data_IF_262918363711
#
_entry.id   IF_262918363711
#
_cell.length_a   1.000
_cell.length_b   1.000
_cell.length_c   1.000
_cell.angle_alpha   90.00
_cell.angle_beta   90.00
_cell.angle_gamma   90.00
#
_symmetry.space_group_name_H-M   'P 1'
#
loop_
_entity.id
_entity.type
_entity.pdbx_description
1 polymer ?
#
# COMPACT_ATOMS: atom_id res chain seq x y z
N UNK A 1 -12.00 -4.66 -3.04
CA UNK A 1 -11.58 -5.28 -1.80
C UNK A 1 -12.62 -6.12 -1.46
N UNK A 2 -14.47 -6.01 -0.91
CA UNK A 2 -14.85 -6.54 -1.00
C UNK A 2 -15.38 -7.51 -1.41
N UNK A 3 -15.52 -7.61 -3.06
CA UNK A 3 -15.64 -8.82 -3.48
C UNK A 3 -14.62 -9.98 -3.27
N UNK A 4 -13.24 -9.32 -3.55
CA UNK A 4 -11.94 -10.62 -3.76
C UNK A 4 -11.96 -10.69 -2.29
N UNK A 5 -12.68 -10.60 -1.01
CA UNK A 5 -12.89 -11.11 0.18
C UNK A 5 -13.56 -12.26 0.12
N UNK A 6 -15.25 -12.07 0.32
CA UNK A 6 -16.11 -12.41 -0.69
C UNK A 6 -15.73 -14.37 -0.77
N UNK A 7 -14.76 -13.66 -1.96
CA UNK A 7 -14.68 -15.04 -3.08
C UNK A 7 -13.28 -15.74 -2.71
N UNK A 8 -12.68 -15.52 -1.24
CA UNK A 8 -11.31 -16.00 -0.63
C UNK A 8 -10.23 -15.63 -1.91
N UNK A 9 -10.01 -14.53 -2.02
CA UNK A 9 -8.45 -14.63 -3.31
C UNK A 9 -8.03 -13.59 -2.53
N UNK A 10 -6.68 -14.31 -3.08
CA UNK A 10 -5.03 -13.30 -2.34
C UNK A 10 -5.12 -12.28 -2.95
N UNK A 11 -4.84 -11.07 -2.10
CA UNK A 11 -4.64 -9.64 -2.43
C UNK A 11 -3.37 -9.12 -2.03
N UNK A 12 -2.67 -8.16 -2.77
CA UNK A 12 -2.12 -6.88 -2.24
C UNK A 12 -2.82 -5.96 -2.29
N UNK A 13 -3.21 -4.97 -0.74
CA UNK A 13 -3.52 -4.17 -0.89
C UNK A 13 -2.99 -3.07 -0.94
N UNK A 14 -2.44 -2.52 -2.22
CA UNK A 14 -1.38 -1.97 -2.67
C UNK A 14 -1.94 -0.41 -2.63
N UNK A 15 -1.43 0.49 -1.46
CA UNK A 15 -1.90 1.75 -1.06
C UNK A 15 -0.73 2.81 -0.13
N UNK A 16 -0.45 3.66 -0.37
CA UNK A 16 0.01 4.99 0.79
C UNK A 16 -1.67 5.94 1.65
N UNK A 17 -2.47 5.76 1.07
CA UNK A 17 -3.82 6.53 1.84
C UNK A 17 -4.41 6.29 2.85
N UNK A 18 -3.83 6.82 3.96
CA UNK A 18 -4.54 6.17 4.94
C UNK A 18 -6.12 5.91 5.50
N UNK A 19 -7.18 6.94 4.77
CA UNK A 19 -8.24 6.41 4.70
C UNK A 19 -8.50 5.01 3.93
N UNK A 20 -7.86 4.77 2.89
CA UNK A 20 -7.95 3.95 2.37
C UNK A 20 -7.36 2.03 3.19
N UNK A 21 -6.36 2.55 3.82
CA UNK A 21 -5.68 1.46 4.67
C UNK A 21 -7.31 1.11 5.90
N UNK A 22 -7.89 2.08 6.23
CA UNK A 22 -8.39 2.35 7.49
C UNK A 22 -9.73 1.64 7.12
N UNK A 23 -10.23 1.95 5.74
CA UNK A 23 -11.50 1.48 5.11
C UNK A 23 -10.91 -0.66 4.81
N UNK A 24 -9.68 -0.62 4.51
CA UNK A 24 -9.59 -1.65 4.55
C UNK A 24 -9.39 -2.66 5.58
N UNK A 25 -8.46 -1.89 7.03
CA UNK A 25 -8.99 -3.03 8.19
C UNK A 25 -10.79 -3.59 8.46
N UNK A 26 -11.20 -2.23 8.14
CA UNK A 26 -12.91 -2.65 8.31
C UNK A 26 -13.32 -3.62 7.67
N UNK A 27 -13.19 -3.92 6.56
CA UNK A 27 -12.95 -5.07 5.67
C UNK A 27 -12.55 -5.92 5.62
N UNK A 28 -11.38 -6.25 6.16
CA UNK A 28 -10.89 -7.44 6.84
C UNK A 28 -11.15 -7.79 7.93
N UNK A 29 -12.04 -6.96 8.82
CA UNK A 29 -12.76 -7.56 10.32
C UNK A 29 -13.96 -7.37 9.78
N UNK A 30 -14.80 -7.17 8.97
CA UNK A 30 -16.18 -7.54 8.66
C UNK A 30 -16.27 -9.01 7.97
N UNK A 31 -15.34 -9.20 7.26
CA UNK A 31 -15.32 -10.81 6.51
C UNK A 31 -14.55 -11.71 7.18
N UNK A 32 -13.37 -11.04 8.32
CA UNK A 32 -12.99 -12.83 8.99
C UNK A 32 -12.08 -12.62 8.21
N UNK A 33 -11.20 -12.04 7.42
CA UNK A 33 -10.30 -12.23 6.42
C UNK A 33 -8.87 -13.30 6.89
N UNK A 34 -8.61 -14.46 6.55
CA UNK A 34 -7.61 -14.74 7.27
C UNK A 34 -6.29 -14.27 6.67
N UNK A 35 -5.37 -13.98 7.35
CA UNK A 35 -3.59 -13.01 7.37
C UNK A 35 -3.35 -13.35 5.99
N UNK A 36 -3.22 -15.02 5.87
CA UNK A 36 -2.34 -15.52 4.71
C UNK A 36 -3.27 -14.95 3.15
N UNK A 37 -4.38 -14.20 3.44
CA UNK A 37 -5.34 -14.14 2.28
C UNK A 37 -4.52 -12.67 1.80
N UNK A 38 -3.95 -11.76 3.18
CA UNK A 38 -3.96 -10.11 2.02
C UNK A 38 -2.30 -9.92 2.73
N UNK A 39 -1.62 -8.73 1.74
CA UNK A 39 -0.66 -8.19 2.41
C UNK A 39 -1.00 -6.55 2.14
N UNK A 40 -0.30 -5.87 2.92
CA UNK A 40 -0.46 -4.53 2.28
C UNK A 40 0.85 -4.30 1.47
N UNK A 41 0.78 -3.23 0.66
CA UNK A 41 2.16 -2.70 -0.24
C UNK A 41 1.98 -1.12 0.21
N UNK A 42 3.57 -0.88 -0.21
CA UNK A 42 3.57 0.34 -0.15
C UNK A 42 5.19 0.37 -0.97
N UNK A 43 5.56 1.61 -1.64
CA UNK A 43 6.76 1.77 -2.04
C UNK A 43 7.67 1.99 -1.27
N UNK A 44 9.19 1.62 -1.05
CA UNK A 44 10.36 1.91 -0.54
C UNK A 44 10.20 3.76 -0.49
N UNK A 45 10.50 4.22 0.89
CA UNK A 45 10.37 5.78 1.24
C UNK A 45 9.42 6.46 1.36
N UNK A 46 8.39 5.75 1.16
CA UNK A 46 6.81 6.56 0.99
C UNK A 46 6.12 5.96 2.33
N UNK A 47 5.85 7.19 3.15
CA UNK A 47 5.02 7.06 4.37
C UNK A 47 5.43 6.12 5.33
N UNK A 48 6.70 5.99 5.94
CA UNK A 48 7.15 5.00 6.84
C UNK A 48 6.12 4.46 8.30
N UNK A 49 5.72 5.80 8.87
CA UNK A 49 5.24 5.87 10.23
C UNK A 49 3.83 4.80 9.92
N UNK A 50 3.25 5.34 8.59
CA UNK A 50 1.83 4.13 8.18
C UNK A 50 2.31 2.85 7.94
N UNK A 51 3.76 2.42 7.56
CA UNK A 51 4.00 1.35 7.55
C UNK A 51 4.33 0.38 9.08
N UNK A 52 4.51 1.42 9.47
CA UNK A 52 4.75 1.02 11.33
C UNK A 52 3.81 0.74 11.63
N UNK A 53 2.73 1.19 11.36
CA UNK A 53 1.54 1.19 12.42
C UNK A 53 0.96 -0.15 11.66
N UNK A 54 0.84 -0.42 10.13
CA UNK A 54 0.26 -1.49 9.61
C UNK A 54 1.08 -2.80 10.48
N UNK A 55 2.19 -2.57 10.26
CA UNK A 55 3.04 -3.92 11.11
C UNK A 55 2.82 -4.05 12.30
N UNK A 56 2.58 -3.21 13.49
CA UNK A 56 2.48 -3.15 14.46
C UNK A 56 0.67 -3.52 14.81
N UNK A 57 -0.28 -3.48 14.09
CA UNK A 57 -1.17 -3.73 13.95
C UNK A 57 -1.43 -5.92 13.86
N UNK A 58 -0.10 -5.74 13.63
CA UNK A 58 0.15 -7.64 13.59
C UNK A 58 -0.75 -7.71 12.00
N UNK A 59 -0.35 -6.80 10.89
CA UNK A 59 -0.66 -7.26 9.35
C UNK A 59 0.43 -7.08 8.26
N UNK A 60 0.28 -8.01 7.75
CA UNK A 60 1.51 -8.68 6.90
C UNK A 60 1.66 -7.41 5.41
N UNK A 61 3.23 -6.59 5.26
CA UNK A 61 3.73 -5.96 4.73
C UNK A 61 5.00 -6.09 3.54
N UNK A 62 4.34 -5.84 2.78
CA UNK A 62 5.51 -5.90 1.28
C UNK A 62 5.84 -4.67 1.26
N UNK A 63 7.19 -4.20 0.64
CA UNK A 63 8.05 -2.76 0.52
C UNK A 63 8.55 -3.16 -0.65
N UNK A 64 7.45 -2.27 -1.92
CA UNK A 64 8.14 -2.08 -3.51
C UNK A 64 9.57 -1.39 -3.72
N UNK A 65 10.62 -2.25 -3.46
CA UNK A 65 12.12 -1.83 -3.48
C UNK A 65 12.65 -1.29 -4.74
N UNK A 66 12.85 -0.79 -5.66
CA UNK A 66 13.49 -0.56 -6.80
C UNK A 66 14.84 -0.38 -6.42
N UNK A 67 15.70 -1.10 -7.81
CA UNK A 67 17.43 -1.10 -7.21
C UNK A 67 17.95 -1.56 -8.41
N UNK A 68 19.27 -0.91 -8.59
CA UNK A 68 20.00 -1.31 -9.79
C UNK A 68 20.88 0.34 -10.13
N UNK A 69 21.22 1.08 -11.41
CA UNK A 69 22.25 1.91 -11.62
C UNK A 69 20.92 3.18 -11.77
N UNK A 70 19.94 2.21 -12.95
CA UNK A 70 19.09 3.35 -13.58
C UNK A 70 17.66 3.18 -12.43
N UNK A 71 17.75 2.80 -11.62
CA UNK A 71 17.03 2.83 -10.40
C UNK A 71 15.91 4.30 -10.67
N UNK A 72 16.33 5.49 -10.56
CA UNK A 72 16.07 6.69 -10.50
C UNK A 72 15.25 7.06 -11.56
N UNK A 73 15.95 6.84 -13.12
CA UNK A 73 15.18 6.81 -14.24
C UNK A 73 13.59 6.09 -14.29
N UNK A 74 13.61 4.95 -14.38
CA UNK A 74 12.30 4.12 -14.28
C UNK A 74 11.46 4.73 -13.07
N UNK A 75 11.74 4.88 -11.53
CA UNK A 75 10.92 5.31 -10.88
C UNK A 75 10.03 6.98 -11.76
N UNK A 76 11.05 7.74 -11.86
CA UNK A 76 10.32 8.88 -12.25
C UNK A 76 9.99 8.98 -13.86
N UNK A 77 10.13 8.32 -14.37
CA UNK A 77 9.05 7.84 -15.39
C UNK A 77 7.72 6.99 -14.98
N UNK A 78 8.05 6.06 -14.30
CA UNK A 78 6.67 5.33 -13.74
C UNK A 78 5.65 6.34 -12.96
N UNK A 79 6.44 7.45 -12.82
CA UNK A 79 5.61 8.22 -12.08
C UNK A 79 4.68 9.29 -12.72
N UNK A 80 5.92 10.33 -13.79
CA UNK A 80 5.28 11.03 -14.89
C UNK A 80 4.01 10.23 -15.50
N UNK A 81 4.34 9.31 -16.07
CA UNK A 81 3.26 8.35 -16.93
C UNK A 81 2.20 8.32 -16.21
N UNK A 82 2.00 8.65 -14.75
CA UNK A 82 0.59 8.43 -13.87
C UNK A 82 0.63 9.41 -13.08
N UNK A 83 0.08 11.15 -13.59
CA UNK A 83 -0.06 12.00 -12.79
C UNK A 83 -0.83 12.09 -11.72
N UNK A 84 -1.98 11.35 -11.43
CA UNK A 84 -2.72 10.89 -10.31
C UNK A 84 -1.78 10.30 -9.13
N UNK A 85 -1.30 9.08 -9.58
CA UNK A 85 -0.44 8.08 -8.69
C UNK A 85 0.91 9.15 -8.53
N UNK A 86 1.49 9.82 -9.05
CA UNK A 86 2.49 10.85 -8.37
C UNK A 86 1.83 11.76 -7.08
N UNK A 87 0.62 12.42 -7.71
CA UNK A 87 -0.13 13.42 -7.08
C UNK A 87 -0.33 12.63 -5.64
N UNK A 88 -0.84 11.69 -5.75
CA UNK A 88 -1.36 10.61 -4.23
C UNK A 88 0.05 10.32 -3.51
N UNK A 89 1.02 10.40 -4.13
CA UNK A 89 2.90 10.13 -3.65
C UNK A 89 2.80 11.24 -2.95
N UNK A 90 3.10 12.27 -3.71
CA UNK A 90 3.27 13.50 -3.12
C UNK A 90 2.48 13.88 -1.58
N UNK A 91 1.03 13.64 -2.09
CA UNK A 91 0.33 13.93 -1.01
C UNK A 91 0.40 13.29 0.20
N UNK A 92 0.82 12.05 0.09
CA UNK A 92 1.17 10.99 1.20
C UNK A 92 2.49 11.38 1.96
N UNK A 93 3.59 11.95 1.30
CA UNK A 93 5.01 12.87 1.71
C UNK A 93 4.43 14.18 2.40
N UNK A 94 3.76 14.59 2.04
CA UNK A 94 4.12 16.36 2.58
C UNK A 94 2.59 16.38 3.24
N UNK A 95 1.62 15.44 3.17
CA UNK A 95 0.71 15.01 3.87
C UNK A 95 0.11 14.28 5.03
N UNK A 96 1.17 14.41 5.75
CA UNK A 96 0.97 13.46 7.28
C UNK A 96 1.52 12.20 7.03
N UNK A 97 2.48 11.88 7.30
CA UNK A 97 2.76 10.28 8.07
C UNK A 97 1.97 9.93 9.32
#
# INVERSE_FOLDING_TARGET
LEFIFKNRIHVGIATHDKPLVEGAYKLIEKYKVPSHLYEFQMLYGVTPKLRDSIVEKGHSMRVYVPYGKDWFGYSTRRLKENPKMASHIIKAIFYKG
#
